data_IF_771580966587
#
_entry.id   IF_771580966587
#
_cell.length_a   1.000
_cell.length_b   1.000
_cell.length_c   1.000
_cell.angle_alpha   90.00
_cell.angle_beta   90.00
_cell.angle_gamma   90.00
#
_symmetry.space_group_name_H-M   'P 1'
#
loop_
_entity.id
_entity.type
_entity.pdbx_description
1 polymer ?
#
# COMPACT_ATOMS: atom_id res chain seq x y z
N UNK A 1 -9.72 26.66 13.18
CA UNK A 1 -8.36 26.19 12.54
C UNK A 1 -9.01 25.73 10.84
N UNK A 2 -8.43 26.74 10.13
CA UNK A 2 -8.59 25.39 8.76
C UNK A 2 -7.96 24.29 8.67
N UNK A 3 -8.16 23.31 8.39
CA UNK A 3 -7.81 22.19 7.90
C UNK A 3 -6.80 22.31 6.50
N UNK A 4 -6.19 22.42 6.59
CA UNK A 4 -4.94 22.40 5.02
C UNK A 4 -5.49 21.57 3.82
N UNK A 5 -5.46 22.12 2.86
CA UNK A 5 -6.06 21.40 1.75
C UNK A 5 -4.76 19.91 1.32
N UNK A 6 -5.26 19.15 0.42
CA UNK A 6 -4.16 17.70 -0.03
C UNK A 6 -3.29 18.75 -0.63
N UNK A 7 -3.36 19.42 -1.37
CA UNK A 7 -1.98 20.36 -2.01
C UNK A 7 -1.53 20.86 -1.15
N UNK A 8 -1.59 21.29 -0.39
CA UNK A 8 -0.80 22.41 0.56
C UNK A 8 -0.21 21.24 1.53
N UNK A 9 -0.60 19.66 1.59
CA UNK A 9 -0.20 18.87 2.41
C UNK A 9 1.08 18.69 2.15
N UNK A 10 0.74 18.03 0.87
CA UNK A 10 2.17 17.68 -0.60
C UNK A 10 2.75 18.20 -0.63
N UNK A 11 2.50 19.96 -1.07
CA UNK A 11 3.95 20.64 -0.99
C UNK A 11 4.68 20.82 0.26
N UNK A 12 4.07 21.25 1.25
CA UNK A 12 4.55 20.84 2.59
C UNK A 12 5.86 19.78 2.45
N UNK A 13 5.23 18.65 2.80
CA UNK A 13 5.63 17.51 2.42
C UNK A 13 6.82 17.49 1.62
N UNK A 14 6.79 18.16 -0.20
CA UNK A 14 7.67 18.32 -0.84
C UNK A 14 9.17 18.85 -0.39
N UNK A 15 8.71 20.12 0.22
CA UNK A 15 9.56 21.12 1.20
C UNK A 15 10.68 20.74 2.29
N UNK A 16 9.87 19.94 3.22
CA UNK A 16 10.49 18.86 4.09
C UNK A 16 11.72 17.91 3.53
N UNK A 17 11.46 17.08 2.24
CA UNK A 17 12.22 16.42 1.34
C UNK A 17 13.55 17.35 0.83
N UNK A 18 12.88 18.27 0.65
CA UNK A 18 13.87 18.88 -0.22
C UNK A 18 15.09 19.69 0.59
N UNK A 19 15.00 19.74 1.96
CA UNK A 19 15.45 20.07 2.91
C UNK A 19 16.35 19.12 3.93
N UNK A 20 16.63 17.73 3.02
CA UNK A 20 17.15 16.79 3.73
C UNK A 20 17.49 15.45 3.00
N UNK A 21 17.92 14.37 2.97
CA UNK A 21 17.92 13.36 2.33
C UNK A 21 16.73 11.68 2.93
N UNK A 22 17.07 10.95 1.92
CA UNK A 22 16.07 9.85 2.21
C UNK A 22 16.61 8.82 3.67
N UNK A 23 18.17 9.26 3.50
CA UNK A 23 18.53 8.02 3.99
C UNK A 23 19.52 8.71 5.58
N UNK A 24 19.62 9.76 5.54
CA UNK A 24 19.92 10.36 6.75
C UNK A 24 18.97 12.23 7.04
N UNK A 25 18.25 12.28 7.93
CA UNK A 25 17.50 13.55 7.63
C UNK A 25 18.07 14.55 8.31
N UNK A 26 17.80 15.77 8.14
CA UNK A 26 18.53 16.69 8.68
C UNK A 26 17.36 17.14 9.82
N UNK A 27 17.94 17.87 10.90
CA UNK A 27 17.01 18.35 11.76
C UNK A 27 15.68 19.42 10.98
N UNK A 28 16.28 20.22 9.89
CA UNK A 28 15.22 20.86 9.69
C UNK A 28 13.88 20.02 8.78
N UNK A 29 14.59 18.79 8.25
CA UNK A 29 13.45 18.16 7.69
C UNK A 29 12.65 17.27 8.65
N UNK A 30 13.35 16.93 9.89
CA UNK A 30 12.30 16.49 10.77
C UNK A 30 11.68 16.97 11.50
N UNK A 31 12.02 18.48 11.51
CA UNK A 31 11.20 19.45 12.22
C UNK A 31 9.87 19.81 11.58
N UNK A 32 9.85 19.90 9.97
CA UNK A 32 8.94 20.66 8.81
C UNK A 32 7.84 19.07 9.06
N UNK A 33 8.60 17.73 8.94
CA UNK A 33 7.47 16.60 8.98
C UNK A 33 6.86 15.79 10.58
N UNK A 34 7.67 16.83 11.70
CA UNK A 34 6.75 16.40 12.69
C UNK A 34 5.43 18.00 12.80
N UNK A 35 6.00 18.75 12.12
CA UNK A 35 4.93 19.55 11.75
C UNK A 35 3.48 19.74 11.34
N UNK A 36 4.02 18.87 10.47
CA UNK A 36 2.75 18.38 9.13
C UNK A 36 2.31 16.97 9.90
N UNK A 37 2.80 16.25 10.65
CA UNK A 37 2.11 15.01 11.40
C UNK A 37 1.16 15.69 12.67
N UNK A 38 1.63 16.83 13.37
CA UNK A 38 0.61 17.85 14.09
C UNK A 38 -0.65 18.22 13.81
N UNK A 39 -0.37 19.01 12.61
CA UNK A 39 -1.02 19.59 12.15
C UNK A 39 -2.15 18.88 11.08
N UNK A 40 -1.68 17.78 10.50
CA UNK A 40 -2.53 17.03 10.07
C UNK A 40 -2.20 15.37 10.41
N UNK A 41 -2.60 14.48 11.22
CA UNK A 41 -2.42 13.61 11.92
C UNK A 41 -2.99 12.58 11.08
N UNK A 42 -3.61 12.70 9.91
CA UNK A 42 -3.98 11.70 9.02
C UNK A 42 -3.39 11.32 7.57
N UNK A 43 -2.43 12.51 7.62
CA UNK A 43 -2.02 12.62 6.41
C UNK A 43 -1.00 11.59 6.12
N UNK A 44 -1.34 9.84 6.08
CA UNK A 44 -0.67 8.60 6.06
C UNK A 44 0.60 8.93 5.11
N UNK A 45 1.13 9.75 4.12
CA UNK A 45 2.14 9.99 3.43
C UNK A 45 3.27 10.08 4.32
N UNK A 46 3.13 11.26 5.04
CA UNK A 46 3.71 12.01 6.14
C UNK A 46 4.38 11.69 7.50
N UNK A 47 3.56 10.55 8.13
CA UNK A 47 3.35 9.98 8.96
C UNK A 47 4.66 8.47 8.75
N UNK A 48 4.46 7.88 7.85
CA UNK A 48 5.39 6.65 7.34
C UNK A 48 6.40 7.31 6.89
N UNK A 49 6.69 8.28 6.15
CA UNK A 49 8.46 9.12 5.86
C UNK A 49 8.60 9.46 7.23
N UNK A 50 8.34 10.16 8.16
CA UNK A 50 8.78 10.48 9.41
C UNK A 50 9.17 9.46 10.12
N UNK A 51 8.59 8.29 10.17
CA UNK A 51 8.42 7.21 10.92
C UNK A 51 9.72 6.22 10.38
N UNK A 52 9.54 6.41 9.08
CA UNK A 52 11.48 5.93 8.77
C UNK A 52 12.29 6.79 8.72
N UNK A 53 11.89 8.00 8.58
CA UNK A 53 13.42 8.95 9.07
C UNK A 53 14.03 8.41 10.43
N UNK A 54 12.83 8.49 11.36
CA UNK A 54 13.43 8.56 12.81
C UNK A 54 14.21 7.40 13.01
N UNK A 55 13.73 5.80 12.30
CA UNK A 55 14.64 4.88 12.42
C UNK A 55 15.74 5.33 11.76
N UNK A 56 16.27 5.85 10.55
CA UNK A 56 17.62 5.58 9.68
C UNK A 56 18.50 7.10 10.73
N UNK A 57 17.81 8.21 11.27
CA UNK A 57 18.69 9.51 12.12
C UNK A 57 19.11 9.22 13.34
N UNK A 58 20.26 8.96 13.83
CA UNK A 58 20.49 8.87 15.17
C UNK A 58 20.15 10.76 15.64
N UNK A 59 19.53 10.95 16.79
CA UNK A 59 19.38 12.13 17.11
C UNK A 59 19.54 12.40 18.55
N UNK A 60 20.96 12.90 18.79
CA UNK A 60 21.83 12.64 20.41
C UNK A 60 21.42 13.18 21.05
N UNK A 61 20.35 14.23 21.08
CA UNK A 61 19.45 14.38 22.15
C UNK A 61 18.24 13.92 22.42
N UNK A 62 18.06 13.25 22.35
CA UNK A 62 16.47 12.16 22.11
C UNK A 62 16.96 11.10 22.72
N UNK A 63 16.14 10.38 23.88
CA UNK A 63 16.54 9.32 24.38
C UNK A 63 16.01 8.30 23.43
N UNK A 64 16.67 6.85 23.46
CA UNK A 64 16.26 5.83 22.32
C UNK A 64 14.81 5.28 22.61
N UNK A 65 14.34 5.69 24.08
CA UNK A 65 12.95 5.16 24.33
C UNK A 65 11.73 6.13 23.93
N UNK A 66 12.23 7.37 24.00
CA UNK A 66 11.44 8.37 23.51
C UNK A 66 11.24 8.68 22.37
N UNK A 67 12.35 8.27 21.21
CA UNK A 67 12.17 8.05 19.75
C UNK A 67 11.64 7.02 19.26
N UNK A 68 11.82 5.56 19.97
CA UNK A 68 10.79 4.55 19.34
C UNK A 68 9.62 4.73 20.09
N UNK A 69 9.01 5.14 20.68
CA UNK A 69 7.77 5.92 21.47
C UNK A 69 6.88 6.68 20.63
N UNK A 70 7.65 7.75 20.06
CA UNK A 70 7.07 8.74 18.84
C UNK A 70 6.79 7.76 17.55
N UNK A 71 8.25 6.83 16.84
CA UNK A 71 7.71 5.91 15.39
C UNK A 71 6.19 5.48 16.00
N UNK A 72 6.68 4.47 16.91
CA UNK A 72 5.48 3.72 16.93
C UNK A 72 3.93 4.51 16.94
N UNK A 73 3.83 5.46 17.78
CA UNK A 73 2.56 6.55 17.73
C UNK A 73 2.67 6.79 16.19
N UNK A 74 3.41 7.48 15.95
CA UNK A 74 3.10 7.51 13.97
C UNK A 74 3.03 6.59 13.26
N UNK A 75 3.38 5.25 13.29
CA UNK A 75 2.51 4.11 12.65
C UNK A 75 1.24 3.51 13.22
N UNK A 76 1.50 3.38 14.21
CA UNK A 76 0.07 3.07 14.83
C UNK A 76 -1.33 4.01 14.33
N UNK A 77 -1.02 5.51 13.88
CA UNK A 77 -1.39 6.54 13.05
C UNK A 77 -1.80 6.41 11.83
N UNK A 78 -0.75 6.09 11.12
CA UNK A 78 -0.95 5.54 10.02
C UNK A 78 -1.92 4.35 9.30
N UNK A 79 -1.89 3.22 10.50
CA UNK A 79 -2.53 2.14 10.03
C UNK A 79 -3.69 2.62 10.41
N UNK A 80 -4.12 3.52 11.68
CA UNK A 80 -5.58 4.33 11.60
C UNK A 80 -6.05 4.86 10.76
N UNK A 81 -5.46 5.94 10.17
CA UNK A 81 -6.06 6.22 9.16
C UNK A 81 -5.96 6.13 7.64
N UNK A 82 -4.90 5.23 7.13
CA UNK A 82 -4.96 4.50 5.74
C UNK A 82 -6.46 3.47 6.04
N UNK A 83 -7.04 3.24 6.79
CA UNK A 83 -8.13 1.98 6.77
C UNK A 83 -7.38 1.07 7.03
N UNK A 84 -6.26 1.01 7.48
CA UNK A 84 -5.52 -0.45 7.92
C UNK A 84 -5.11 -1.00 6.18
N UNK A 85 -4.30 0.11 5.61
CA UNK A 85 -3.69 -0.42 4.54
C UNK A 85 -1.89 -1.08 4.87
N UNK A 86 -1.79 -2.01 3.78
CA UNK A 86 -1.25 -3.25 3.47
C UNK A 86 0.12 -2.60 4.27
N UNK A 87 0.50 -1.11 3.46
CA UNK A 87 1.91 -0.81 3.76
C UNK A 87 2.36 0.06 5.02
N UNK A 88 1.24 0.56 5.82
CA UNK A 88 1.06 0.85 6.83
C UNK A 88 1.00 -0.39 8.05
N UNK A 89 0.21 -0.95 7.63
CA UNK A 89 0.46 -2.49 8.31
C UNK A 89 2.23 -3.09 9.00
N UNK A 90 2.69 -3.61 7.50
CA UNK A 90 3.71 -4.35 7.07
C UNK A 90 4.68 -3.19 8.34
N UNK A 91 4.98 -1.69 7.73
CA UNK A 91 5.94 -0.76 8.38
C UNK A 91 5.86 -0.80 10.10
N UNK A 92 4.70 -1.04 10.36
CA UNK A 92 4.12 -1.75 11.91
C UNK A 92 5.00 -2.52 12.67
N UNK A 93 4.31 -3.75 11.85
CA UNK A 93 4.68 -5.10 11.71
C UNK A 93 6.49 -5.43 12.14
N UNK A 94 7.23 -4.79 10.64
CA UNK A 94 8.30 -4.72 10.93
C UNK A 94 9.13 -3.63 11.87
N UNK A 95 8.64 -2.89 12.92
CA UNK A 95 9.02 -2.08 13.83
C UNK A 95 8.83 -2.81 14.68
N UNK A 96 7.58 -3.30 15.00
CA UNK A 96 7.28 -4.44 16.50
C UNK A 96 8.03 -5.75 16.56
N UNK A 97 8.04 -6.05 16.01
CA UNK A 97 8.99 -7.09 15.51
C UNK A 97 10.41 -7.07 16.04
N UNK A 98 11.33 -6.09 15.40
CA UNK A 98 12.63 -5.60 15.77
C UNK A 98 13.14 -4.57 16.97
N UNK A 99 11.89 -3.84 17.07
CA UNK A 99 12.59 -2.67 18.23
C UNK A 99 11.26 -2.89 19.66
N UNK A 100 10.53 -3.61 19.50
CA UNK A 100 9.61 -3.89 20.57
C UNK A 100 9.64 -5.19 21.15
N UNK A 101 10.02 -6.45 20.88
CA UNK A 101 10.22 -7.75 20.75
C UNK A 101 8.94 -8.39 20.87
N UNK A 102 8.08 -7.71 19.83
CA UNK A 102 6.80 -8.54 20.13
C UNK A 102 6.22 -9.65 18.76
N UNK A 103 6.98 -10.36 18.78
CA UNK A 103 6.62 -11.73 17.40
C UNK A 103 5.31 -11.99 17.48
N UNK A 104 4.36 -12.29 18.10
CA UNK A 104 3.18 -12.17 18.36
C UNK A 104 2.32 -11.32 17.62
N UNK A 105 2.86 -10.14 18.10
CA UNK A 105 2.16 -8.87 17.92
C UNK A 105 2.40 -8.66 16.19
N UNK A 106 3.73 -8.96 15.56
CA UNK A 106 4.32 -9.00 14.14
C UNK A 106 3.71 -9.83 13.03
N UNK A 107 3.49 -11.16 13.84
CA UNK A 107 3.08 -11.64 13.03
C UNK A 107 1.28 -11.50 12.40
N UNK A 108 0.18 -11.25 13.60
CA UNK A 108 -0.83 -11.24 13.24
C UNK A 108 -0.71 -9.81 12.54
N UNK A 109 -0.11 -8.67 12.60
CA UNK A 109 0.26 -7.68 11.80
C UNK A 109 0.63 -7.44 10.12
N UNK A 110 1.65 -9.04 10.35
CA UNK A 110 2.20 -9.25 8.48
C UNK A 110 0.79 -9.87 8.18
N UNK A 111 -0.24 -11.26 8.75
CA UNK A 111 -1.20 -11.45 8.43
C UNK A 111 -2.15 -10.30 7.84
N UNK A 112 -2.56 -9.56 8.43
CA UNK A 112 -3.10 -8.64 8.00
C UNK A 112 -2.77 -7.62 6.63
N UNK A 113 -1.72 -7.62 6.92
CA UNK A 113 -1.18 -7.29 6.00
C UNK A 113 -1.40 -7.40 4.83
N UNK A 114 -0.97 -9.08 4.34
CA UNK A 114 -0.92 -9.91 3.31
C UNK A 114 -2.24 -9.81 2.89
N UNK A 115 -3.22 -9.97 3.75
CA UNK A 115 -4.94 -10.19 3.62
C UNK A 115 -5.35 -8.55 3.01
N UNK A 116 -4.31 -7.69 3.56
CA UNK A 116 -4.84 -6.03 2.80
C UNK A 116 -4.12 -6.23 1.48
N UNK A 117 -3.32 -6.81 1.39
CA UNK A 117 -2.54 -6.67 -0.25
C UNK A 117 -3.25 -7.58 -1.27
N UNK A 118 -3.39 -9.23 -0.67
CA UNK A 118 -4.19 -9.66 -2.01
C UNK A 118 -5.37 -8.94 -2.01
N UNK A 119 -6.40 -8.67 -1.47
CA UNK A 119 -7.69 -7.93 -1.74
C UNK A 119 -7.60 -6.84 -2.73
N UNK A 120 -6.45 -6.36 -2.32
CA UNK A 120 -6.28 -4.99 -3.49
C UNK A 120 -5.86 -5.53 -4.40
N UNK A 121 -5.14 -6.26 -4.91
CA UNK A 121 -4.33 -7.20 -6.27
C UNK A 121 -5.54 -7.98 -7.19
N UNK A 122 -6.56 -8.76 -6.10
CA UNK A 122 -7.73 -9.46 -6.22
C UNK A 122 -8.83 -8.60 -7.42
N UNK A 123 -8.65 -7.48 -6.42
CA UNK A 123 -9.81 -6.40 -7.22
C UNK A 123 -9.17 -5.87 -8.74
N UNK A 124 -7.49 -5.09 -8.19
CA UNK A 124 -7.04 -4.61 -9.78
C UNK A 124 -7.31 -5.74 -10.80
N UNK A 125 -6.85 -7.20 -10.60
CA UNK A 125 -6.88 -8.07 -11.41
C UNK A 125 -8.24 -8.08 -12.34
N UNK A 126 -9.30 -8.62 -11.82
CA UNK A 126 -10.49 -8.71 -11.81
C UNK A 126 -10.61 -7.68 -12.77
N UNK A 127 -10.39 -6.08 -12.64
CA UNK A 127 -11.02 -4.46 -13.33
C UNK A 127 -10.01 -4.76 -14.66
N UNK A 128 -8.49 -5.40 -14.65
CA UNK A 128 -8.05 -5.20 -15.46
C UNK A 128 -8.04 -6.13 -16.95
N UNK A 129 -8.65 -7.41 -16.39
CA UNK A 129 -8.98 -8.72 -17.21
C UNK A 129 -10.44 -8.01 -17.82
N UNK A 130 -11.08 -7.32 -17.08
CA UNK A 130 -12.59 -7.19 -17.36
C UNK A 130 -12.01 -5.53 -18.55
N UNK A 131 -11.47 -4.58 -18.24
CA UNK A 131 -10.92 -3.91 -19.06
C UNK A 131 -10.70 -4.40 -20.22
N UNK A 132 -9.66 -4.83 -20.59
CA UNK A 132 -8.60 -6.10 -21.59
C UNK A 132 -9.45 -6.10 -22.28
N UNK A 133 -10.49 -7.54 -21.64
CA UNK A 133 -11.37 -8.14 -22.74
C UNK A 133 -12.74 -6.97 -23.23
N UNK A 134 -12.98 -6.22 -22.64
CA UNK A 134 -13.73 -4.90 -22.88
C UNK A 134 -13.31 -4.85 -24.42
N UNK A 135 -11.82 -4.25 -24.29
CA UNK A 135 -11.33 -3.34 -25.83
C UNK A 135 -11.25 -3.95 -27.23
N UNK A 136 -11.37 -5.71 -26.85
CA UNK A 136 -11.56 -6.69 -28.09
C UNK A 136 -10.92 -6.68 -28.74
N UNK A 137 -9.45 -6.26 -28.44
CA UNK A 137 -8.10 -6.28 -29.66
C UNK A 137 -7.98 -8.10 -29.63
N UNK A 138 -6.73 -8.46 -30.33
CA UNK A 138 -6.54 -9.85 -30.23
C UNK A 138 -5.51 -9.80 -28.73
N UNK A 139 -4.26 -8.63 -29.30
CA UNK A 139 -3.40 -8.60 -28.02
C UNK A 139 -4.20 -8.32 -26.82
N UNK A 140 -5.10 -7.36 -26.25
CA UNK A 140 -5.87 -7.22 -25.21
C UNK A 140 -6.28 -8.32 -24.40
N UNK A 141 -7.43 -9.27 -25.72
CA UNK A 141 -7.66 -10.76 -25.50
C UNK A 141 -7.01 -11.75 -24.88
N UNK A 142 -5.33 -12.03 -25.48
CA UNK A 142 -4.22 -12.36 -24.82
C UNK A 142 -3.70 -11.91 -23.51
N UNK A 143 -3.40 -10.98 -23.36
CA UNK A 143 -3.33 -10.11 -22.06
C UNK A 143 -4.20 -10.75 -20.83
N UNK A 144 -5.55 -10.48 -21.04
CA UNK A 144 -6.31 -10.66 -20.42
C UNK A 144 -6.60 -12.53 -20.40
N UNK A 145 -5.86 -13.50 -20.73
CA UNK A 145 -6.30 -14.75 -21.11
C UNK A 145 -5.24 -15.35 -20.22
N UNK A 146 -4.06 -14.41 -20.43
CA UNK A 146 -2.74 -15.05 -19.67
C UNK A 146 -2.55 -14.38 -18.24
N UNK A 147 -3.43 -13.11 -17.58
CA UNK A 147 -3.68 -13.13 -16.81
C UNK A 147 -4.74 -13.89 -15.56
N UNK A 148 -5.55 -14.20 -16.77
CA UNK A 148 -6.57 -15.21 -16.02
C UNK A 148 -6.53 -16.25 -15.06
N UNK A 149 -5.40 -16.78 -16.18
CA UNK A 149 -4.72 -18.22 -15.75
C UNK A 149 -4.00 -18.31 -14.47
N UNK A 150 -3.09 -16.95 -14.02
CA UNK A 150 -2.52 -16.92 -12.99
C UNK A 150 -3.70 -16.32 -11.58
N UNK A 151 -4.33 -15.46 -11.90
CA UNK A 151 -5.48 -14.83 -11.02
C UNK A 151 -6.12 -16.03 -10.50
N UNK A 152 -6.83 -17.17 -11.76
CA UNK A 152 -7.46 -18.26 -10.77
C UNK A 152 -7.00 -19.50 -10.06
N UNK A 153 -5.33 -19.29 -10.09
CA UNK A 153 -4.56 -19.74 -9.50
C UNK A 153 -4.34 -19.38 -7.63
N UNK A 154 -4.31 -18.12 -7.98
CA UNK A 154 -3.55 -17.10 -7.09
C UNK A 154 -5.32 -16.76 -5.85
N UNK A 155 -6.19 -17.08 -6.45
CA UNK A 155 -7.77 -16.11 -5.98
C UNK A 155 -9.04 -17.44 -6.76
N UNK A 156 -8.27 -18.74 -6.03
CA UNK A 156 -9.25 -20.05 -6.81
C UNK A 156 -10.54 -19.59 -6.20
N UNK A 157 -10.79 -19.37 -5.09
CA UNK A 157 -12.96 -18.79 -4.66
C UNK A 157 -13.25 -17.73 -4.35
N UNK A 158 -12.26 -16.31 -5.88
CA UNK A 158 -12.72 -15.34 -6.22
C UNK A 158 -13.91 -15.49 -7.23
N UNK A 159 -14.77 -14.71 -6.93
CA UNK A 159 -16.40 -15.03 -7.51
C UNK A 159 -16.07 -13.87 -8.89
N UNK A 160 -15.23 -12.47 -8.13
CA UNK A 160 -15.16 -11.28 -9.22
C UNK A 160 -14.12 -11.65 -10.35
N UNK A 161 -12.69 -12.40 -10.01
CA UNK A 161 -12.08 -13.20 -10.74
C UNK A 161 -12.84 -14.33 -11.38
N UNK A 162 -13.67 -14.68 -11.33
CA UNK A 162 -14.34 -15.88 -11.82
C UNK A 162 -15.24 -15.45 -13.15
N UNK A 163 -15.95 -14.68 -12.95
CA UNK A 163 -16.90 -13.82 -13.59
C UNK A 163 -15.98 -13.17 -14.78
N UNK A 164 -15.05 -12.03 -14.31
CA UNK A 164 -14.06 -11.36 -15.39
C UNK A 164 -13.28 -12.91 -16.68
N UNK A 165 -13.16 -13.47 -15.94
CA UNK A 165 -12.11 -14.73 -16.16
C UNK A 165 -13.20 -15.47 -17.83
N UNK A 166 -14.43 -15.69 -17.07
CA UNK A 166 -15.41 -16.57 -17.73
C UNK A 166 -15.92 -15.27 -18.81
N UNK A 167 -15.90 -14.04 -19.04
CA UNK A 167 -16.80 -12.66 -20.09
C UNK A 167 -15.50 -13.35 -21.03
N UNK A 168 -13.64 -13.31 -20.80
CA UNK A 168 -12.98 -13.02 -21.47
C UNK A 168 -12.76 -13.95 -22.27
N UNK A 169 -13.38 -15.64 -21.53
CA UNK A 169 -12.87 -17.03 -22.68
C UNK A 169 -13.93 -16.40 -23.30
N UNK A 170 -15.58 -16.36 -23.26
CA UNK A 170 -16.47 -16.21 -23.78
C UNK A 170 -16.28 -15.21 -25.47
N UNK A 171 -15.70 -13.98 -25.12
CA UNK A 171 -15.08 -12.98 -25.96
C UNK A 171 -13.91 -13.85 -26.94
N UNK A 172 -13.19 -14.17 -26.13
CA UNK A 172 -11.70 -15.06 -27.18
C UNK A 172 -11.91 -15.62 -27.97
N UNK A 173 -13.29 -16.99 -27.85
CA UNK A 173 -13.93 -17.67 -28.28
C UNK A 173 -14.42 -17.09 -29.49
N UNK A 174 -15.36 -15.99 -29.23
CA UNK A 174 -16.01 -15.77 -30.28
C UNK A 174 -15.01 -14.91 -31.34
N UNK A 175 -13.76 -14.46 -31.30
CA UNK A 175 -12.77 -13.62 -31.64
C UNK A 175 -11.53 -15.00 -32.56
N UNK A 176 -12.60 -16.23 -32.14
CA UNK A 176 -11.10 -17.30 -32.93
C UNK A 176 -10.01 -17.54 -32.22
N UNK A 177 -9.71 -16.70 -30.42
CA UNK A 177 -9.05 -17.14 -30.24
C UNK A 177 -8.39 -18.26 -28.96
N UNK A 178 -9.85 -19.15 -29.12
CA UNK A 178 -10.34 -20.15 -28.48
C UNK A 178 -11.05 -20.75 -29.09
N UNK A 179 -11.15 -22.14 -28.61
CA UNK A 179 -12.28 -23.13 -29.35
C UNK A 179 -13.12 -22.97 -28.48
N UNK A 180 -14.39 -22.70 -29.13
CA UNK A 180 -16.05 -22.06 -28.85
C UNK A 180 -16.44 -23.74 -27.95
N UNK A 181 -16.39 -23.16 -26.28
CA UNK A 181 -16.99 -24.41 -26.09
C UNK A 181 -18.58 -24.43 -26.23
N UNK A 182 -18.96 -25.49 -26.85
CA UNK A 182 -20.05 -26.70 -27.44
C UNK A 182 -20.53 -26.97 -25.36
N UNK A 183 -21.23 -26.36 -25.41
CA UNK A 183 -21.66 -26.77 -23.89
C UNK A 183 -22.07 -28.12 -23.76
#
# INVERSE_FOLDING_TARGET
MTHPSLDEMIARMRAAREAGSANEASPEQLQRLRELARDCPAFTPNLLELARLLRLTDEPEVEMEQALEEIQGLLEKAVQASGRSAPALLELAHFVDVFRDSPKLAEALFEESVASALRALEGSWAGLIDFWAMERTKDTLEKALKLSELAERVFPESTSIFNAVQDTREKAAQEGLLPRNEG
#
